data_IF_595427754192
#
_entry.id   IF_595427754192
#
_cell.length_a   1.000
_cell.length_b   1.000
_cell.length_c   1.000
_cell.angle_alpha   90.00
_cell.angle_beta   90.00
_cell.angle_gamma   90.00
#
_symmetry.space_group_name_H-M   'P 1'
#
loop_
_entity.id
_entity.type
_entity.pdbx_description
1 polymer ?
#
# COMPACT_ATOMS: atom_id res chain seq x y z
N UNK A 1 -33.33 16.92 34.97
CA UNK A 1 -32.21 15.75 34.51
C UNK A 1 -31.32 16.54 35.35
N UNK A 2 -30.80 15.98 36.53
CA UNK A 2 -30.24 16.27 38.02
C UNK A 2 -28.89 16.33 37.16
N UNK A 3 -27.56 17.17 37.56
CA UNK A 3 -26.75 17.06 37.40
C UNK A 3 -26.18 16.48 38.65
N UNK A 4 -25.19 15.30 38.58
CA UNK A 4 -24.60 14.28 39.64
C UNK A 4 -23.03 15.13 39.69
N UNK A 5 -23.19 15.31 41.27
CA UNK A 5 -21.58 16.36 41.51
C UNK A 5 -20.33 15.56 41.26
N UNK A 6 -20.85 14.00 40.76
CA UNK A 6 -19.27 13.29 41.10
C UNK A 6 -19.50 12.55 39.49
N UNK A 7 -19.99 12.74 38.89
CA UNK A 7 -19.96 12.63 37.18
C UNK A 7 -18.30 12.04 36.90
N UNK A 8 -17.93 11.07 36.27
CA UNK A 8 -16.29 10.73 36.18
C UNK A 8 -16.47 11.97 34.91
N UNK A 9 -15.19 12.48 34.36
CA UNK A 9 -14.91 12.96 33.58
C UNK A 9 -14.47 11.93 32.18
N UNK A 10 -15.28 12.42 31.01
CA UNK A 10 -15.17 11.41 29.95
C UNK A 10 -13.52 11.10 29.53
N UNK A 11 -12.90 9.90 29.39
CA UNK A 11 -12.06 9.42 29.33
C UNK A 11 -11.41 10.33 28.12
N UNK A 12 -10.68 10.87 27.81
CA UNK A 12 -9.84 11.59 26.75
C UNK A 12 -9.88 10.89 25.33
N UNK A 13 -10.58 10.76 24.37
CA UNK A 13 -10.76 10.39 23.49
C UNK A 13 -9.26 9.96 23.09
N UNK A 14 -8.49 8.67 22.62
CA UNK A 14 -6.98 8.79 22.17
C UNK A 14 -7.14 9.57 20.93
N UNK A 15 -6.06 10.13 20.55
CA UNK A 15 -5.90 10.93 18.97
C UNK A 15 -5.56 9.87 17.66
N UNK A 16 -6.61 10.11 16.86
CA UNK A 16 -6.54 8.87 16.18
C UNK A 16 -4.80 8.50 15.78
N UNK A 17 -4.67 6.92 15.04
CA UNK A 17 -3.51 7.28 14.55
C UNK A 17 -2.88 7.61 13.25
N UNK A 18 -1.66 8.20 13.54
CA UNK A 18 -1.55 8.63 11.98
C UNK A 18 -1.48 7.77 11.49
N UNK A 19 -1.66 8.05 9.62
CA UNK A 19 -2.06 7.40 8.62
C UNK A 19 -0.83 6.21 8.73
N UNK A 20 -1.75 4.78 8.14
CA UNK A 20 -0.36 4.12 7.99
C UNK A 20 -0.12 3.17 6.57
N UNK A 21 0.89 2.54 6.65
CA UNK A 21 1.05 1.98 5.06
C UNK A 21 -0.09 0.98 5.02
N UNK A 22 -0.07 0.78 4.17
CA UNK A 22 -1.50 -0.43 3.03
C UNK A 22 -1.15 -0.97 2.25
N UNK A 23 -1.56 -2.19 2.21
CA UNK A 23 -1.36 -3.56 1.36
C UNK A 23 -2.37 -3.92 0.84
N UNK A 24 -2.14 -3.93 -0.55
CA UNK A 24 -3.54 -4.77 -1.25
C UNK A 24 -2.76 -5.57 -1.69
N UNK A 25 -3.76 -6.75 -2.20
CA UNK A 25 -3.30 -7.85 -2.98
C UNK A 25 -4.32 -8.24 -4.37
N UNK A 26 -3.97 -8.32 -5.37
CA UNK A 26 -4.82 -7.77 -6.63
C UNK A 26 -4.22 -8.62 -7.76
N UNK A 27 -5.20 -8.09 -9.13
CA UNK A 27 -4.84 -9.53 -10.40
C UNK A 27 -4.92 -11.16 -9.75
N UNK A 28 -6.21 -11.33 -9.15
CA UNK A 28 -6.68 -12.64 -8.50
C UNK A 28 -5.34 -13.70 -8.18
N UNK A 29 -4.89 -12.73 -6.70
CA UNK A 29 -3.84 -12.85 -5.79
C UNK A 29 -2.34 -13.25 -6.26
N UNK A 30 -1.74 -12.70 -7.81
CA UNK A 30 -0.52 -12.97 -8.67
C UNK A 30 0.18 -11.23 -7.98
N UNK A 31 -0.17 -10.19 -7.72
CA UNK A 31 0.74 -9.13 -7.39
C UNK A 31 -0.11 -8.63 -6.25
N UNK A 32 1.42 -8.41 -5.40
CA UNK A 32 1.05 -7.21 -4.03
C UNK A 32 1.32 -5.66 -4.50
N UNK A 33 0.57 -4.63 -3.93
CA UNK A 33 0.86 -3.20 -4.19
C UNK A 33 0.90 -2.67 -2.31
N UNK A 34 2.10 -1.98 -2.47
CA UNK A 34 2.19 -1.60 -0.74
C UNK A 34 2.20 0.16 -1.27
N UNK A 35 1.34 0.61 0.19
CA UNK A 35 1.72 2.05 -0.53
C UNK A 35 2.05 2.74 0.84
N UNK A 36 2.56 4.39 0.69
CA UNK A 36 3.30 4.50 2.17
C UNK A 36 1.74 6.15 1.86
N UNK A 37 1.73 6.25 3.02
CA UNK A 37 0.95 7.76 3.48
C UNK A 37 1.18 8.91 3.04
N UNK A 38 2.33 8.86 2.16
CA UNK A 38 3.50 10.08 1.51
C UNK A 38 3.00 9.85 0.28
N UNK A 39 2.36 9.10 -0.51
CA UNK A 39 2.01 9.06 -1.57
C UNK A 39 3.35 7.70 -2.70
N UNK A 40 4.43 7.47 -1.48
CA UNK A 40 5.52 5.89 -2.65
C UNK A 40 4.44 5.03 -2.47
N UNK A 41 4.56 4.20 -3.72
CA UNK A 41 4.37 3.01 -4.11
C UNK A 41 4.85 1.97 -4.95
N UNK A 42 4.79 0.46 -4.26
CA UNK A 42 5.34 -0.42 -4.90
C UNK A 42 4.63 -1.51 -5.39
N UNK A 43 4.77 -1.75 -6.42
CA UNK A 43 4.35 -3.21 -6.96
C UNK A 43 5.02 -4.23 -7.21
N UNK A 44 4.45 -5.55 -6.53
CA UNK A 44 5.60 -6.95 -7.09
C UNK A 44 4.89 -7.84 -7.23
N UNK A 45 5.28 -8.74 -8.53
CA UNK A 45 4.55 -9.40 -8.98
C UNK A 45 4.92 -11.19 -8.31
N UNK A 46 4.15 -11.87 -7.31
CA UNK A 46 4.48 -12.84 -6.49
C UNK A 46 5.46 -14.18 -7.32
N UNK A 47 5.28 -13.90 -8.56
CA UNK A 47 5.82 -14.82 -9.56
C UNK A 47 7.31 -14.49 -9.81
N UNK A 48 8.20 -15.28 -9.61
CA UNK A 48 9.81 -14.49 -8.93
C UNK A 48 9.76 -13.36 -7.75
N UNK A 49 8.82 -13.31 -6.96
CA UNK A 49 9.10 -11.95 -5.88
C UNK A 49 9.66 -10.74 -7.17
N UNK A 50 8.97 -10.07 -8.10
CA UNK A 50 9.63 -9.41 -9.15
C UNK A 50 8.88 -7.96 -8.69
N UNK A 51 9.46 -6.98 -8.36
CA UNK A 51 9.39 -5.77 -8.45
C UNK A 51 8.61 -5.20 -9.72
N UNK A 52 7.49 -4.64 -10.17
CA UNK A 52 7.59 -4.29 -11.43
C UNK A 52 7.04 -2.91 -11.97
N UNK A 53 7.02 -2.18 -10.43
CA UNK A 53 6.92 -0.30 -9.63
C UNK A 53 7.22 -0.26 -8.84
N UNK A 54 8.15 1.01 -8.62
CA UNK A 54 8.41 1.95 -7.44
C UNK A 54 8.55 3.39 -7.96
N UNK A 55 7.23 3.69 -7.45
CA UNK A 55 6.67 5.05 -7.40
C UNK A 55 7.11 6.26 -6.25
N UNK A 56 8.03 6.96 -7.05
CA UNK A 56 7.77 8.40 -5.69
C UNK A 56 6.51 8.63 -5.71
N UNK A 57 6.37 9.57 -4.27
CA UNK A 57 5.55 10.59 -4.39
C UNK A 57 4.92 11.46 -5.54
N UNK A 58 5.91 11.91 -6.31
CA UNK A 58 5.32 12.69 -7.13
C UNK A 58 4.43 11.78 -8.33
N UNK A 59 4.53 10.42 -8.31
CA UNK A 59 3.60 9.41 -9.53
C UNK A 59 4.82 9.15 -10.27
N UNK A 60 6.18 9.74 -10.46
CA UNK A 60 7.11 9.30 -11.12
C UNK A 60 7.50 8.07 -11.00
N UNK A 61 7.51 6.72 -12.04
CA UNK A 61 7.99 5.28 -11.49
C UNK A 61 9.37 5.55 -11.67
N UNK A 62 10.27 4.66 -10.89
CA UNK A 62 11.66 4.56 -10.68
C UNK A 62 11.78 3.63 -11.59
N UNK A 63 11.41 2.77 -12.18
CA UNK A 63 11.30 1.75 -12.68
C UNK A 63 10.69 1.43 -14.39
N UNK A 64 11.90 0.82 -15.23
CA UNK A 64 11.04 0.66 -16.46
C UNK A 64 10.76 -0.90 -16.98
N UNK A 65 9.55 -0.77 -17.02
CA UNK A 65 8.65 -2.26 -17.36
C UNK A 65 8.31 -2.03 -19.26
N UNK A 66 8.63 -3.33 -19.31
CA UNK A 66 8.34 -3.02 -20.92
C UNK A 66 6.86 -2.99 -20.81
N UNK A 67 5.76 -2.57 -21.89
CA UNK A 67 4.50 -2.47 -22.49
C UNK A 67 3.89 -4.52 -22.82
N UNK A 68 5.08 -4.59 -23.39
CA UNK A 68 4.90 -6.25 -23.90
C UNK A 68 5.40 -7.43 -22.86
N UNK A 69 5.82 -7.03 -21.66
CA UNK A 69 5.75 -7.98 -20.62
C UNK A 69 4.61 -9.12 -20.19
N UNK A 70 5.00 -10.18 -20.12
CA UNK A 70 3.95 -11.45 -19.29
C UNK A 70 4.17 -11.41 -18.08
N UNK A 71 3.13 -11.82 -17.72
CA UNK A 71 2.76 -11.45 -15.98
C UNK A 71 2.22 -13.24 -15.64
N UNK A 72 2.13 -14.28 -16.36
CA UNK A 72 1.09 -15.56 -16.41
C UNK A 72 2.37 -16.56 -15.47
N UNK A 73 4.16 -16.02 -15.72
CA UNK A 73 4.99 -17.24 -15.02
C UNK A 73 5.29 -18.12 -16.05
N UNK A 74 4.78 -18.34 -17.41
CA UNK A 74 5.58 -18.31 -18.57
C UNK A 74 7.21 -18.63 -19.27
N UNK A 75 7.54 -17.05 -18.83
CA UNK A 75 8.35 -15.94 -18.78
C UNK A 75 9.61 -15.29 -17.91
N UNK A 76 10.52 -15.08 -17.94
CA UNK A 76 11.10 -13.93 -17.00
C UNK A 76 10.14 -12.46 -17.62
N UNK A 77 9.77 -11.68 -16.40
CA UNK A 77 9.29 -10.24 -16.62
C UNK A 77 10.35 -9.72 -16.89
N UNK A 78 10.15 -8.62 -18.23
CA UNK A 78 11.02 -7.61 -18.69
C UNK A 78 10.72 -6.55 -18.33
N UNK A 79 11.78 -6.03 -17.19
CA UNK A 79 11.68 -4.94 -16.84
C UNK A 79 11.63 -4.84 -15.01
N UNK A 80 11.43 -4.08 -14.22
CA UNK A 80 11.42 -3.98 -13.33
C UNK A 80 12.66 -3.48 -12.54
#
# INVERSE_FOLDING_TARGET
MVDRPNKPAALATTPGLPPQATVNITHSNTRVTATLPTGESVSVLLHGATVLSWRSASGRDRLWLSENTVFDGTKPVRGG
#
